data_IF_695727521937
#
_entry.id   IF_695727521937
#
_cell.length_a   1.000
_cell.length_b   1.000
_cell.length_c   1.000
_cell.angle_alpha   90.00
_cell.angle_beta   90.00
_cell.angle_gamma   90.00
#
_symmetry.space_group_name_H-M   'P 1'
#
loop_
_entity.id
_entity.type
_entity.pdbx_description
1 polymer ?
#
# COMPACT_ATOMS: atom_id res chain seq x y z
N UNK A 1 -35.27 15.85 -68.63
CA UNK A 1 -35.68 15.51 -67.01
C UNK A 1 -34.23 14.65 -66.45
N UNK A 2 -33.26 14.96 -65.73
CA UNK A 2 -31.90 14.35 -65.29
C UNK A 2 -32.59 13.55 -64.41
N UNK A 3 -31.80 11.91 -64.42
CA UNK A 3 -31.72 11.25 -62.75
C UNK A 3 -30.81 11.09 -62.87
N UNK A 4 -30.71 11.65 -61.26
CA UNK A 4 -29.28 11.51 -60.39
C UNK A 4 -29.10 9.80 -59.78
N UNK A 5 -28.14 9.79 -60.55
CA UNK A 5 -27.21 7.90 -59.74
C UNK A 5 -27.12 8.40 -58.27
N UNK A 6 -27.50 7.51 -57.78
CA UNK A 6 -27.18 7.71 -55.95
C UNK A 6 -26.38 6.49 -55.90
N UNK A 7 -25.01 6.71 -56.04
CA UNK A 7 -23.95 5.30 -55.75
C UNK A 7 -24.30 5.01 -54.48
N UNK A 8 -24.44 3.63 -53.87
CA UNK A 8 -24.58 2.97 -52.27
C UNK A 8 -23.44 2.49 -52.45
N UNK A 9 -21.97 3.26 -51.51
CA UNK A 9 -21.15 2.00 -50.68
C UNK A 9 -21.38 1.65 -50.14
N UNK A 10 -21.80 -0.33 -49.99
CA UNK A 10 -21.50 -1.15 -49.30
C UNK A 10 -20.18 -1.36 -48.29
N UNK A 11 -20.10 -0.97 -46.71
CA UNK A 11 -19.30 -1.15 -46.46
C UNK A 11 -19.00 -2.96 -46.05
N UNK A 12 -18.50 -3.64 -46.86
CA UNK A 12 -18.49 -4.99 -46.19
C UNK A 12 -17.22 -4.97 -45.27
N UNK A 13 -18.26 -5.33 -44.00
CA UNK A 13 -17.49 -5.67 -42.44
C UNK A 13 -16.77 -7.22 -42.81
N UNK A 14 -15.69 -7.26 -42.89
CA UNK A 14 -14.93 -8.89 -42.13
C UNK A 14 -15.19 -8.97 -41.49
N UNK A 15 -16.10 -9.87 -40.97
CA UNK A 15 -15.82 -10.67 -39.26
C UNK A 15 -14.77 -11.93 -39.86
N UNK A 16 -13.88 -11.65 -39.36
CA UNK A 16 -13.05 -12.83 -38.67
C UNK A 16 -13.65 -13.44 -37.87
N UNK A 17 -13.85 -15.15 -38.26
CA UNK A 17 -14.66 -15.76 -37.31
C UNK A 17 -13.07 -16.17 -36.16
N UNK A 18 -13.95 -16.30 -35.05
CA UNK A 18 -12.64 -16.34 -33.78
C UNK A 18 -12.45 -17.63 -33.63
N UNK A 19 -11.77 -17.96 -33.83
CA UNK A 19 -11.48 -19.53 -33.24
C UNK A 19 -11.38 -19.76 -31.93
N UNK A 20 -11.41 -20.54 -30.60
CA UNK A 20 -11.58 -21.26 -29.32
C UNK A 20 -10.28 -20.79 -28.63
N UNK A 21 -9.75 -19.86 -28.65
CA UNK A 21 -8.74 -19.63 -27.91
C UNK A 21 -8.72 -18.07 -27.16
N UNK A 22 -8.25 -17.58 -25.91
CA UNK A 22 -8.19 -15.86 -26.26
C UNK A 22 -7.54 -15.36 -27.38
N UNK A 23 -8.28 -14.28 -27.55
CA UNK A 23 -8.33 -13.78 -28.77
C UNK A 23 -7.20 -12.22 -28.45
N UNK A 24 -6.77 -11.63 -29.67
CA UNK A 24 -6.25 -10.53 -29.09
C UNK A 24 -6.24 -9.74 -30.50
N UNK A 25 -6.14 -7.99 -30.10
CA UNK A 25 -6.61 -7.14 -30.94
C UNK A 25 -5.42 -6.18 -30.80
N UNK A 26 -5.25 -5.87 -32.02
CA UNK A 26 -3.95 -4.64 -32.12
C UNK A 26 -4.78 -3.44 -32.06
N UNK A 27 -4.08 -2.09 -31.16
CA UNK A 27 -4.80 -0.98 -31.19
C UNK A 27 -3.41 -0.11 -31.79
N UNK A 28 -3.96 1.19 -31.87
CA UNK A 28 -2.65 2.40 -32.23
C UNK A 28 -1.75 2.26 -31.77
N UNK A 29 -1.30 2.03 -29.94
CA UNK A 29 -0.62 2.09 -29.02
C UNK A 29 -0.09 0.91 -28.44
N UNK A 30 -0.60 -0.15 -29.03
CA UNK A 30 -0.71 -1.46 -28.31
C UNK A 30 -1.71 -2.96 -28.72
N UNK A 31 -1.78 -3.27 -27.82
CA UNK A 31 -2.78 -4.63 -28.26
C UNK A 31 -3.60 -5.01 -26.55
N UNK A 32 -4.55 -5.56 -27.53
CA UNK A 32 -5.74 -5.91 -26.03
C UNK A 32 -6.09 -7.47 -26.12
N UNK A 33 -5.66 -8.21 -25.14
CA UNK A 33 -5.57 -9.42 -25.52
C UNK A 33 -7.20 -10.25 -24.34
N UNK A 34 -7.98 -10.68 -24.84
CA UNK A 34 -9.22 -11.49 -24.24
C UNK A 34 -8.60 -12.69 -23.49
N UNK A 35 -8.76 -12.80 -22.38
CA UNK A 35 -8.88 -13.95 -21.53
C UNK A 35 -10.27 -14.47 -21.39
N UNK A 36 -9.83 -16.06 -21.06
CA UNK A 36 -11.33 -16.70 -20.98
C UNK A 36 -11.65 -17.13 -19.82
N UNK A 37 -12.75 -16.41 -18.66
CA UNK A 37 -12.89 -16.40 -17.60
C UNK A 37 -13.82 -17.57 -17.50
N UNK A 38 -13.06 -17.77 -15.92
CA UNK A 38 -13.72 -19.08 -15.59
C UNK A 38 -14.66 -18.86 -14.25
N UNK A 39 -14.64 -17.68 -14.03
CA UNK A 39 -15.64 -16.71 -12.77
C UNK A 39 -15.72 -15.17 -13.27
N UNK A 40 -17.00 -14.44 -12.89
CA UNK A 40 -17.00 -13.73 -13.04
C UNK A 40 -16.25 -12.39 -12.36
N UNK A 41 -15.35 -12.92 -11.44
CA UNK A 41 -14.51 -11.74 -11.22
C UNK A 41 -12.73 -11.99 -11.63
N UNK A 42 -12.96 -13.12 -12.54
CA UNK A 42 -11.39 -13.27 -13.23
C UNK A 42 -11.42 -11.85 -14.26
N UNK A 43 -10.12 -11.90 -14.39
CA UNK A 43 -9.44 -11.13 -15.73
C UNK A 43 -10.65 -11.72 -17.14
N UNK A 44 -10.79 -10.82 -17.37
CA UNK A 44 -10.97 -11.03 -18.85
C UNK A 44 -10.39 -10.25 -19.92
N UNK A 45 -10.28 -9.03 -19.65
CA UNK A 45 -9.31 -8.15 -20.62
C UNK A 45 -7.84 -7.67 -20.12
N UNK A 46 -7.10 -7.92 -20.87
CA UNK A 46 -5.53 -7.25 -20.35
C UNK A 46 -4.85 -6.18 -21.66
N UNK A 47 -4.82 -4.62 -21.33
CA UNK A 47 -4.48 -4.02 -22.32
C UNK A 47 -3.02 -3.47 -22.20
N UNK A 48 -1.91 -3.89 -22.94
CA UNK A 48 -0.73 -3.45 -23.12
C UNK A 48 -0.71 -2.48 -23.83
N UNK A 49 -0.28 -0.97 -23.35
CA UNK A 49 -0.43 0.43 -24.32
C UNK A 49 1.52 0.81 -24.15
N UNK A 50 2.05 1.02 -25.45
CA UNK A 50 3.46 1.90 -25.82
C UNK A 50 3.50 3.19 -25.54
N UNK A 51 4.20 3.07 -24.08
CA UNK A 51 4.24 5.12 -23.86
C UNK A 51 5.60 5.52 -24.57
N UNK A 52 6.51 4.71 -24.37
CA UNK A 52 7.63 4.95 -24.77
C UNK A 52 8.74 3.39 -24.97
N UNK A 53 10.06 4.01 -25.13
CA UNK A 53 10.89 3.08 -26.19
C UNK A 53 11.06 2.04 -24.02
N UNK A 54 10.71 2.48 -23.28
CA UNK A 54 10.86 1.68 -22.26
C UNK A 54 10.08 2.18 -20.79
N UNK A 55 8.73 2.28 -21.69
CA UNK A 55 7.41 2.27 -20.70
C UNK A 55 6.40 2.06 -21.41
N UNK A 56 5.77 1.01 -20.17
CA UNK A 56 4.51 0.20 -20.56
C UNK A 56 3.44 0.59 -19.73
N UNK A 57 2.16 0.77 -20.52
CA UNK A 57 0.92 0.72 -19.51
C UNK A 57 0.21 -0.30 -19.20
N UNK A 58 -0.39 -0.96 -18.88
CA UNK A 58 -1.12 -2.13 -18.52
C UNK A 58 -2.07 -1.79 -17.55
N UNK A 59 -3.12 -2.37 -18.11
CA UNK A 59 -4.25 -2.24 -17.78
C UNK A 59 -5.60 -3.58 -17.65
N UNK A 60 -6.13 -3.94 -16.68
CA UNK A 60 -6.12 -5.48 -16.35
C UNK A 60 -8.18 -5.00 -15.82
N UNK A 61 -8.94 -5.70 -16.67
CA UNK A 61 -10.37 -5.55 -16.07
C UNK A 61 -11.33 -7.09 -15.95
N UNK A 62 -11.81 -7.22 -15.12
CA UNK A 62 -13.11 -8.06 -15.19
C UNK A 62 -14.12 -8.38 -15.96
N UNK A 63 -14.42 -7.12 -16.23
CA UNK A 63 -15.47 -6.29 -17.23
C UNK A 63 -15.56 -6.63 -19.09
N UNK A 64 -16.49 -6.24 -19.46
CA UNK A 64 -16.50 -5.84 -20.64
C UNK A 64 -15.62 -5.00 -21.59
N UNK A 65 -15.77 -3.92 -21.24
CA UNK A 65 -15.27 -2.54 -21.37
C UNK A 65 -13.99 -2.22 -20.19
N UNK A 66 -13.09 -1.55 -20.74
CA UNK A 66 -12.15 -1.12 -20.11
C UNK A 66 -12.77 0.50 -18.96
N UNK A 67 -12.28 1.15 -17.79
CA UNK A 67 -12.69 2.11 -17.53
C UNK A 67 -12.73 3.36 -18.61
N UNK A 68 -13.54 4.30 -18.38
CA UNK A 68 -13.36 5.30 -19.35
C UNK A 68 -12.57 6.77 -18.54
N UNK A 69 -12.27 6.81 -17.23
CA UNK A 69 -11.67 7.42 -16.39
C UNK A 69 -10.66 7.98 -16.33
N UNK A 70 -9.83 8.84 -16.62
CA UNK A 70 -8.78 9.81 -17.07
C UNK A 70 -7.58 9.56 -15.84
N UNK A 71 -6.41 9.05 -16.01
CA UNK A 71 -5.58 9.07 -14.83
C UNK A 71 -5.17 10.73 -14.46
N UNK A 72 -5.56 10.57 -12.66
CA UNK A 72 -5.45 12.02 -12.15
C UNK A 72 -3.45 12.42 -12.27
N UNK A 73 -2.72 11.62 -12.71
CA UNK A 73 -1.10 11.38 -12.11
C UNK A 73 -0.28 11.70 -13.64
N UNK A 74 -1.22 10.61 -14.46
CA UNK A 74 0.11 10.81 -15.92
C UNK A 74 -1.10 11.04 -16.97
N UNK A 75 -0.15 12.36 -17.49
CA UNK A 75 0.09 13.25 -18.46
C UNK A 75 -0.32 12.40 -19.65
N UNK A 76 -1.22 12.84 -20.58
CA UNK A 76 -0.88 12.80 -22.12
C UNK A 76 -0.24 12.66 -22.92
N UNK A 77 0.63 11.27 -23.15
CA UNK A 77 1.65 11.16 -24.18
C UNK A 77 1.48 12.15 -25.35
N UNK A 78 2.43 12.75 -25.84
CA UNK A 78 2.33 13.23 -27.64
C UNK A 78 3.61 12.02 -28.76
N UNK A 79 4.37 11.57 -27.98
CA UNK A 79 5.00 10.73 -28.45
C UNK A 79 4.62 9.35 -29.42
N UNK A 80 4.80 8.99 -30.25
CA UNK A 80 4.31 8.01 -30.99
C UNK A 80 5.79 6.86 -30.94
N UNK A 81 5.70 5.64 -30.67
CA UNK A 81 6.80 4.96 -30.23
C UNK A 81 7.02 3.85 -31.15
N UNK A 82 7.83 2.86 -31.95
CA UNK A 82 7.24 2.49 -32.90
C UNK A 82 7.78 0.86 -31.64
N UNK A 83 6.49 0.11 -32.62
CA UNK A 83 6.74 -1.15 -31.39
C UNK A 83 6.00 -2.25 -32.90
N UNK A 84 6.45 -3.24 -32.58
CA UNK A 84 6.14 -4.61 -32.68
C UNK A 84 5.36 -5.78 -32.25
N UNK A 85 4.56 -6.40 -32.87
CA UNK A 85 3.47 -7.24 -31.99
C UNK A 85 3.49 -8.70 -32.78
N UNK A 86 3.86 -9.82 -31.72
CA UNK A 86 4.22 -10.74 -32.00
C UNK A 86 3.05 -12.18 -31.34
N UNK A 87 2.77 -12.78 -31.93
CA UNK A 87 2.13 -14.17 -31.31
C UNK A 87 2.47 -15.40 -31.59
N UNK A 88 3.14 -16.45 -30.29
CA UNK A 88 3.79 -17.19 -30.04
C UNK A 88 2.94 -18.01 -29.07
N UNK A 89 2.33 -19.64 -29.39
CA UNK A 89 1.87 -20.13 -28.97
C UNK A 89 0.43 -19.25 -28.03
N UNK A 90 0.50 -19.26 -26.94
CA UNK A 90 -0.25 -18.91 -25.78
C UNK A 90 -0.07 -17.49 -25.53
N UNK A 91 1.27 -16.56 -25.71
CA UNK A 91 2.01 -15.29 -25.54
C UNK A 91 1.55 -14.42 -26.60
N UNK A 92 1.20 -13.32 -26.37
CA UNK A 92 1.03 -12.32 -27.40
C UNK A 92 2.49 -11.21 -26.62
N UNK A 93 3.39 -10.60 -27.52
CA UNK A 93 4.69 -10.13 -27.06
C UNK A 93 4.18 -8.87 -27.83
N UNK A 94 4.41 -7.78 -26.88
CA UNK A 94 4.76 -6.36 -27.39
C UNK A 94 6.13 -5.50 -27.08
N UNK A 95 7.10 -5.53 -28.26
CA UNK A 95 8.30 -5.11 -28.41
C UNK A 95 8.54 -3.95 -28.99
N UNK A 96 9.11 -3.06 -28.07
CA UNK A 96 9.89 -1.81 -28.24
C UNK A 96 11.37 -2.11 -28.86
N UNK A 97 11.91 -0.95 -29.13
CA UNK A 97 13.81 -0.98 -29.07
C UNK A 97 14.22 -1.62 -27.70
N UNK A 98 14.04 -1.37 -27.05
CA UNK A 98 14.58 -1.98 -25.49
C UNK A 98 13.78 -2.68 -24.43
N UNK A 99 12.23 -2.77 -24.62
CA UNK A 99 11.85 -3.52 -23.75
C UNK A 99 10.71 -4.72 -24.69
N UNK A 100 10.74 -5.65 -23.54
CA UNK A 100 9.20 -6.57 -24.49
C UNK A 100 8.17 -6.71 -23.02
N UNK A 101 6.95 -6.61 -23.39
CA UNK A 101 6.38 -6.87 -22.62
C UNK A 101 5.04 -7.89 -23.26
N UNK A 102 4.86 -9.27 -22.68
CA UNK A 102 4.36 -10.26 -22.59
C UNK A 102 3.20 -10.83 -22.03
N UNK A 103 2.25 -10.93 -22.82
CA UNK A 103 1.02 -11.64 -21.80
C UNK A 103 0.46 -12.95 -22.14
N UNK A 104 -0.18 -13.39 -21.78
CA UNK A 104 -0.46 -14.87 -21.60
C UNK A 104 -2.00 -14.63 -21.77
N UNK A 105 -2.54 -15.52 -23.03
CA UNK A 105 -4.31 -15.59 -23.52
C UNK A 105 -4.95 -16.29 -22.72
N UNK A 106 -4.41 -17.27 -21.72
CA UNK A 106 -4.86 -18.31 -20.84
C UNK A 106 -4.91 -17.77 -19.74
N UNK A 107 -4.00 -16.53 -19.07
CA UNK A 107 -3.94 -16.19 -17.50
C UNK A 107 -4.40 -15.10 -17.55
N UNK A 108 -3.94 -13.86 -18.44
CA UNK A 108 -3.66 -12.47 -18.78
C UNK A 108 -2.26 -11.71 -17.88
N UNK A 109 -1.84 -12.99 -17.56
CA UNK A 109 -0.16 -12.38 -16.66
C UNK A 109 0.41 -11.68 -17.85
N UNK A 110 1.19 -10.53 -17.10
CA UNK A 110 2.08 -10.08 -17.71
C UNK A 110 3.49 -9.92 -17.60
N UNK A 111 4.67 -10.24 -18.70
CA UNK A 111 5.94 -10.33 -17.51
C UNK A 111 6.87 -9.14 -18.93
N UNK A 112 7.85 -9.02 -18.11
CA UNK A 112 8.64 -7.78 -18.94
C UNK A 112 10.03 -8.28 -19.02
N UNK A 113 10.92 -8.40 -20.23
CA UNK A 113 12.17 -8.45 -20.46
C UNK A 113 12.47 -7.21 -21.01
N UNK A 114 13.92 -7.37 -20.83
CA UNK A 114 15.02 -6.29 -21.88
C UNK A 114 14.54 -6.75 -23.31
N UNK A 115 15.58 -5.98 -23.93
CA UNK A 115 15.61 -6.75 -25.93
C UNK A 115 15.94 -7.98 -25.86
N UNK A 116 17.42 -8.18 -25.28
CA UNK A 116 18.01 -9.49 -25.11
C UNK A 116 16.95 -10.90 -24.59
N UNK A 117 15.91 -10.75 -23.77
CA UNK A 117 15.08 -11.79 -23.17
C UNK A 117 15.40 -11.91 -22.02
N UNK A 118 16.19 -11.32 -21.15
CA UNK A 118 15.65 -10.94 -19.80
C UNK A 118 15.18 -10.94 -18.92
N UNK A 119 13.99 -11.67 -17.93
CA UNK A 119 13.67 -11.14 -17.53
C UNK A 119 14.01 -10.14 -16.44
N UNK A 120 13.02 -8.85 -16.16
CA UNK A 120 13.40 -7.93 -15.30
C UNK A 120 12.04 -7.97 -14.13
N UNK A 121 10.68 -8.11 -14.29
CA UNK A 121 9.19 -8.50 -13.79
C UNK A 121 8.44 -9.51 -14.19
N UNK A 122 7.94 -9.94 -13.79
CA UNK A 122 6.94 -10.61 -13.75
C UNK A 122 5.73 -10.44 -13.11
N UNK A 123 4.63 -10.92 -13.13
CA UNK A 123 3.52 -10.85 -12.45
C UNK A 123 3.09 -11.98 -11.62
N UNK A 124 3.20 -12.50 -10.68
CA UNK A 124 3.01 -13.77 -10.05
C UNK A 124 2.18 -14.57 -10.38
N UNK A 125 1.48 -15.70 -10.33
CA UNK A 125 0.78 -16.49 -10.93
C UNK A 125 -0.57 -16.40 -9.88
N UNK A 126 -1.71 -16.58 -10.45
CA UNK A 126 -3.32 -15.84 -9.75
C UNK A 126 -2.65 -14.75 -8.88
N UNK A 127 -1.54 -13.80 -9.17
CA UNK A 127 -1.19 -12.47 -8.17
C UNK A 127 -2.37 -11.71 -8.78
N UNK A 128 -3.26 -11.82 -9.78
CA UNK A 128 -4.73 -10.64 -9.38
C UNK A 128 -5.96 -11.08 -9.47
N UNK A 129 -6.32 -10.23 -7.97
CA UNK A 129 -7.74 -10.51 -7.66
C UNK A 129 -8.76 -9.59 -7.95
N UNK A 130 -9.82 -9.46 -8.47
CA UNK A 130 -10.70 -8.65 -8.46
C UNK A 130 -12.18 -9.24 -7.56
N UNK A 131 -12.53 -8.36 -5.78
CA UNK A 131 -13.35 -8.83 -5.24
C UNK A 131 -14.29 -7.69 -5.02
N UNK A 132 -15.57 -7.67 -5.62
CA UNK A 132 -16.58 -7.02 -5.85
C UNK A 132 -16.71 -6.29 -4.41
N UNK A 133 -16.95 -4.64 -4.61
CA UNK A 133 -17.62 -4.64 -3.24
C UNK A 133 -18.46 -3.25 -3.64
N UNK A 134 -18.78 -2.50 -2.36
CA UNK A 134 -20.24 -1.63 -3.04
C UNK A 134 -19.85 -0.58 -1.94
N UNK A 135 -19.22 0.73 -2.00
CA UNK A 135 -19.38 1.63 -1.61
C UNK A 135 -20.50 3.00 -1.78
N UNK A 136 -21.10 3.30 -0.28
CA UNK A 136 -22.40 3.89 -0.71
C UNK A 136 -23.34 4.28 -1.96
N UNK A 137 -23.35 3.14 -2.41
CA UNK A 137 -24.38 2.63 -3.80
C UNK A 137 -23.44 2.61 -4.84
N UNK A 138 -22.13 3.19 -4.82
CA UNK A 138 -20.87 2.73 -6.26
C UNK A 138 -20.25 1.04 -5.95
N UNK A 139 -20.58 0.83 -6.99
CA UNK A 139 -19.79 -0.73 -7.55
C UNK A 139 -18.60 -0.65 -7.76
N UNK A 140 -17.67 -1.21 -7.70
CA UNK A 140 -16.44 -1.65 -7.75
C UNK A 140 -15.98 -2.74 -7.64
N UNK A 141 -14.55 -3.23 -7.48
CA UNK A 141 -13.69 -4.10 -7.09
C UNK A 141 -12.55 -3.59 -6.11
N UNK A 142 -12.33 -4.07 -5.03
CA UNK A 142 -11.23 -4.02 -4.28
C UNK A 142 -10.36 -5.29 -4.99
N UNK A 143 -9.00 -4.69 -5.08
CA UNK A 143 -8.00 -4.98 -6.44
C UNK A 143 -6.70 -5.42 -5.62
N UNK A 144 -6.25 -6.40 -5.65
CA UNK A 144 -5.10 -6.61 -5.58
C UNK A 144 -4.12 -6.96 -6.59
N UNK A 145 -2.55 -6.66 -6.78
CA UNK A 145 -1.86 -7.18 -8.01
C UNK A 145 -0.61 -7.51 -7.34
N UNK A 146 -0.11 -8.87 -7.45
CA UNK A 146 1.23 -8.97 -6.62
C UNK A 146 1.70 -9.79 -7.72
N UNK A 147 3.29 -9.66 -7.79
CA UNK A 147 4.46 -9.99 -8.80
C UNK A 147 5.62 -10.67 -8.26
N UNK A 148 6.13 -11.51 -8.80
CA UNK A 148 7.02 -12.68 -8.49
C UNK A 148 7.97 -12.21 -7.11
N UNK A 149 8.56 -13.10 -6.16
CA UNK A 149 9.30 -13.09 -5.22
C UNK A 149 10.68 -12.22 -5.85
N UNK A 150 10.77 -10.74 -5.16
CA UNK A 150 12.20 -10.16 -5.32
C UNK A 150 13.32 -11.27 -4.82
N UNK A 151 14.80 -11.38 -5.87
CA UNK A 151 15.64 -11.80 -5.32
C UNK A 151 16.46 -11.40 -3.83
N UNK A 152 16.72 -12.01 -3.12
CA UNK A 152 17.55 -11.68 -1.60
C UNK A 152 18.53 -9.97 -2.24
N UNK A 153 19.01 -9.93 -2.87
CA UNK A 153 19.94 -8.67 -2.96
C UNK A 153 18.41 -7.71 -4.24
N UNK A 154 17.26 -8.17 -4.04
CA UNK A 154 16.66 -6.85 -4.41
C UNK A 154 16.50 -5.83 -3.55
N UNK A 155 16.27 -4.26 -3.81
CA UNK A 155 15.52 -3.19 -2.64
C UNK A 155 14.69 -2.64 -3.16
N UNK A 156 13.79 -1.73 -2.70
CA UNK A 156 12.40 -1.12 -3.31
C UNK A 156 12.25 -0.10 -2.36
N UNK A 157 12.29 1.39 -3.19
CA UNK A 157 12.20 2.64 -2.67
C UNK A 157 11.25 3.67 -3.07
N UNK A 158 10.69 4.73 -2.79
CA UNK A 158 10.12 5.55 -3.23
C UNK A 158 8.75 5.33 -2.25
N UNK A 159 7.32 5.83 -2.56
CA UNK A 159 5.90 6.04 -1.96
C UNK A 159 5.92 6.92 -1.48
N UNK A 160 7.15 7.63 -1.92
CA UNK A 160 6.39 9.61 -1.20
C UNK A 160 7.74 9.50 -0.36
N UNK A 161 6.95 10.59 1.09
CA UNK A 161 7.43 10.56 2.39
C UNK A 161 6.47 10.37 2.92
N UNK A 162 7.09 9.20 4.24
CA UNK A 162 6.14 8.85 5.44
C UNK A 162 7.19 9.20 6.45
N UNK A 163 6.55 9.58 7.79
CA UNK A 163 7.21 9.23 8.73
C UNK A 163 7.50 8.27 9.78
N UNK A 164 8.10 6.97 8.53
CA UNK A 164 8.61 6.00 9.18
C UNK A 164 9.84 5.59 9.15
N UNK A 165 10.64 4.97 9.79
CA UNK A 165 12.18 4.67 9.51
C UNK A 165 12.45 3.96 8.41
N UNK A 166 11.59 3.46 7.90
CA UNK A 166 12.09 2.91 6.47
C UNK A 166 12.64 3.27 5.31
N UNK A 167 13.67 3.12 5.01
CA UNK A 167 14.78 3.30 3.30
C UNK A 167 14.01 1.87 2.19
N UNK A 168 13.90 1.03 2.87
CA UNK A 168 13.73 -0.26 1.89
C UNK A 168 12.45 -0.78 2.30
N UNK A 169 11.56 -0.78 1.52
CA UNK A 169 10.48 -1.38 1.34
C UNK A 169 9.73 -2.66 1.00
N UNK A 170 11.33 -3.44 0.96
CA UNK A 170 10.96 -5.18 0.79
C UNK A 170 10.67 -5.30 1.49
N UNK A 171 9.80 -6.32 1.75
CA UNK A 171 8.93 -6.93 2.73
C UNK A 171 8.19 -5.93 3.51
N UNK A 172 7.96 -5.21 3.61
CA UNK A 172 7.40 -4.09 4.44
C UNK A 172 5.96 -3.55 3.55
N UNK A 173 5.08 -3.09 4.63
CA UNK A 173 3.70 -2.40 4.66
C UNK A 173 3.73 -1.00 4.61
N UNK A 174 3.02 -0.56 3.52
CA UNK A 174 2.31 1.00 3.68
C UNK A 174 1.20 1.50 3.47
N UNK A 175 0.47 2.22 3.67
CA UNK A 175 -0.89 2.30 3.33
C UNK A 175 -0.50 4.38 2.65
N UNK A 176 -1.12 4.10 1.55
CA UNK A 176 -0.86 5.23 0.94
C UNK A 176 -1.97 6.24 1.44
N UNK A 177 -1.99 6.70 1.97
CA UNK A 177 -2.97 8.18 2.94
C UNK A 177 -2.79 9.29 3.05
N UNK A 178 -3.16 10.00 2.05
CA UNK A 178 -2.23 11.53 2.10
C UNK A 178 -3.00 12.40 3.16
N UNK A 179 -1.92 12.78 3.83
CA UNK A 179 -2.81 13.91 4.83
C UNK A 179 -1.46 14.94 5.80
N UNK A 180 -1.99 15.22 6.98
CA UNK A 180 -0.50 16.30 7.35
C UNK A 180 0.95 15.36 7.78
N UNK A 181 1.53 16.03 6.90
CA UNK A 181 3.39 15.74 7.12
C UNK A 181 3.23 14.43 6.09
N UNK A 182 2.52 13.50 5.90
CA UNK A 182 2.28 12.53 4.99
C UNK A 182 2.59 12.99 3.49
N UNK A 183 2.86 12.32 2.08
CA UNK A 183 2.92 12.61 0.89
C UNK A 183 3.54 11.41 0.03
N UNK A 184 1.97 10.81 -0.15
CA UNK A 184 1.99 9.23 -0.76
C UNK A 184 2.35 9.48 -2.16
N UNK A 185 2.99 8.97 -2.50
CA UNK A 185 3.48 8.53 -4.06
C UNK A 185 3.12 6.99 -4.48
N UNK A 186 2.21 6.62 -4.99
CA UNK A 186 2.28 5.19 -5.32
C UNK A 186 3.19 4.85 -6.53
N UNK A 187 4.33 5.21 -6.25
CA UNK A 187 5.59 4.96 -7.07
C UNK A 187 6.77 3.83 -6.45
N UNK A 188 7.02 3.08 -6.78
CA UNK A 188 8.09 2.25 -6.55
C UNK A 188 9.17 2.30 -7.57
N UNK A 189 10.64 2.22 -6.97
CA UNK A 189 11.82 1.85 -7.99
C UNK A 189 12.35 0.87 -7.30
N UNK A 190 13.15 -0.19 -8.02
CA UNK A 190 13.65 -1.11 -7.71
C UNK A 190 15.21 -0.32 -7.95
N UNK A 191 16.21 -1.45 -7.32
CA UNK A 191 17.68 -1.45 -7.41
C UNK A 191 17.71 -2.24 -8.50
N UNK A 192 17.11 -2.86 -9.39
CA UNK A 192 17.10 -3.29 -10.29
C UNK A 192 16.88 -2.76 -11.82
N UNK A 193 16.72 -1.10 -11.53
CA UNK A 193 16.83 -0.62 -13.05
C UNK A 193 15.35 -0.41 -13.35
N UNK A 194 14.05 -0.69 -12.63
CA UNK A 194 12.68 -0.53 -12.89
C UNK A 194 12.07 -0.12 -12.37
N UNK A 195 10.81 0.74 -12.01
CA UNK A 195 9.72 1.47 -11.06
C UNK A 195 7.90 0.93 -11.69
N UNK A 196 7.18 0.52 -11.03
CA UNK A 196 5.94 0.56 -11.30
C UNK A 196 5.71 1.87 -10.71
N UNK A 197 4.34 2.22 -11.45
CA UNK A 197 3.55 3.26 -11.19
C UNK A 197 2.11 3.20 -10.90
N UNK A 198 1.46 2.79 -9.82
CA UNK A 198 0.28 1.84 -9.27
C UNK A 198 -0.97 3.29 -9.59
N UNK A 199 -1.69 3.41 -11.06
CA UNK A 199 -2.93 4.18 -10.75
C UNK A 199 -3.84 3.62 -10.18
N UNK A 200 -4.40 4.42 -9.36
CA UNK A 200 -5.58 4.62 -8.20
C UNK A 200 -6.34 6.00 -8.14
N UNK A 201 -7.68 6.13 -7.82
CA UNK A 201 -8.30 6.88 -7.04
C UNK A 201 -8.93 6.57 -5.74
N UNK A 202 -8.65 5.29 -5.57
CA UNK A 202 -9.18 5.02 -3.61
C UNK A 202 -7.46 5.18 -3.10
N UNK A 203 -8.17 4.51 -1.66
CA UNK A 203 -6.81 4.36 -0.59
C UNK A 203 -6.63 2.91 -1.57
N UNK A 204 -5.10 2.73 -0.85
CA UNK A 204 -4.01 2.16 -1.67
C UNK A 204 -3.37 1.66 -1.01
N UNK A 205 -2.73 0.17 -0.66
CA UNK A 205 -1.52 -0.14 0.21
C UNK A 205 -0.74 -1.12 -0.89
N UNK A 206 1.03 -0.72 -0.17
CA UNK A 206 1.82 -1.87 -0.76
C UNK A 206 2.35 -2.42 -0.04
N UNK A 207 2.43 -4.39 -0.29
CA UNK A 207 3.21 -4.81 0.40
C UNK A 207 1.71 -5.83 0.75
N UNK A 208 1.73 -6.63 2.18
CA UNK A 208 1.19 -6.88 3.16
C UNK A 208 -0.04 -6.47 3.19
N UNK A 209 -1.51 -6.44 3.00
CA UNK A 209 -2.50 -5.61 2.67
C UNK A 209 -3.46 -6.18 3.74
N UNK A 210 -2.98 -6.96 4.58
CA UNK A 210 -3.69 -7.52 6.12
C UNK A 210 -4.04 -6.30 7.17
N UNK A 211 -5.39 -6.23 7.38
CA UNK A 211 -5.00 -5.22 8.77
C UNK A 211 -4.33 -6.06 9.73
N UNK A 212 -4.00 -5.29 10.80
CA UNK A 212 -3.17 -5.20 12.21
C UNK A 212 -4.11 -6.03 13.38
N UNK A 213 -4.24 -7.16 13.76
CA UNK A 213 -5.28 -7.38 14.76
C UNK A 213 -4.46 -6.76 15.57
N UNK A 214 -5.47 -7.14 16.55
CA UNK A 214 -5.06 -6.85 18.48
C UNK A 214 -4.66 -8.05 19.17
N UNK A 215 -3.62 -7.76 19.70
CA UNK A 215 -2.80 -8.88 20.32
C UNK A 215 -3.65 -10.33 20.56
N UNK A 216 -4.16 -9.70 21.36
CA UNK A 216 -5.32 -11.11 22.14
C UNK A 216 -5.65 -12.04 20.92
N UNK A 217 -5.68 -11.50 19.67
CA UNK A 217 -6.47 -12.59 18.40
C UNK A 217 -5.56 -12.92 18.01
N UNK A 218 -3.89 -12.99 18.21
CA UNK A 218 -3.01 -13.44 17.78
C UNK A 218 -1.98 -14.25 18.98
N UNK A 219 -1.81 -13.72 20.19
CA UNK A 219 -1.13 -14.13 21.16
C UNK A 219 -2.53 -14.65 22.56
N UNK A 220 -2.05 -15.53 22.98
CA UNK A 220 -2.07 -15.79 24.39
C UNK A 220 -1.47 -14.76 25.47
N UNK A 221 -2.08 -14.03 26.27
CA UNK A 221 -1.90 -12.98 26.66
C UNK A 221 -1.66 -13.08 28.33
N UNK A 222 -1.14 -13.38 29.26
CA UNK A 222 -0.96 -13.45 30.36
C UNK A 222 -0.51 -11.76 31.34
N UNK A 223 -1.10 -11.80 32.08
CA UNK A 223 -0.90 -10.75 33.30
C UNK A 223 0.48 -10.86 33.82
N UNK A 224 0.43 -9.81 34.92
CA UNK A 224 1.84 -10.32 35.65
C UNK A 224 1.84 -11.16 37.15
N UNK A 225 0.81 -11.72 36.99
CA UNK A 225 0.69 -12.80 37.82
C UNK A 225 0.88 -14.14 37.36
N UNK A 226 0.88 -14.26 35.81
CA UNK A 226 0.89 -15.22 35.13
C UNK A 226 -0.66 -15.72 34.58
N UNK A 227 -2.20 -14.93 34.84
CA UNK A 227 -2.91 -15.54 34.84
C UNK A 227 -3.81 -14.82 33.09
N UNK A 228 -4.28 -15.91 32.50
CA UNK A 228 -4.30 -16.12 31.18
C UNK A 228 -5.34 -15.02 30.70
N UNK A 229 -5.48 -14.25 29.43
CA UNK A 229 -6.53 -13.54 28.99
C UNK A 229 -6.59 -12.38 28.91
N UNK A 230 -5.48 -11.81 29.65
CA UNK A 230 -5.15 -9.95 29.51
C UNK A 230 -3.55 -9.78 30.29
N UNK A 231 -3.55 -8.38 29.41
CA UNK A 231 -2.36 -7.89 30.37
C UNK A 231 -2.36 -7.20 31.43
N UNK A 232 -1.83 -6.99 32.54
CA UNK A 232 -1.87 -6.08 33.50
C UNK A 232 -1.38 -3.98 33.22
N UNK A 233 -2.89 -3.70 33.67
CA UNK A 233 -2.66 -2.02 33.19
C UNK A 233 -2.40 -1.57 34.41
N UNK A 234 -1.36 -0.64 34.75
CA UNK A 234 -0.97 0.29 36.13
C UNK A 234 -1.00 1.72 35.55
N UNK A 235 -1.96 2.28 36.16
CA UNK A 235 -2.52 3.93 36.18
C UNK A 235 -2.33 4.74 37.11
N UNK A 236 -0.75 5.21 37.14
CA UNK A 236 0.24 6.07 37.77
C UNK A 236 -0.14 7.00 37.98
N UNK A 237 -1.21 7.73 38.88
CA UNK A 237 -1.57 9.64 38.74
C UNK A 237 -0.41 10.08 38.74
N UNK A 238 -0.31 11.73 38.03
CA UNK A 238 0.54 12.74 38.84
C UNK A 238 -0.13 13.25 39.81
N UNK A 239 -1.07 13.00 39.77
CA UNK A 239 -1.45 14.14 41.38
C UNK A 239 -1.44 12.57 42.94
N UNK A 240 -0.63 13.10 43.80
CA UNK A 240 -0.46 12.99 45.14
C UNK A 240 -1.66 12.43 46.02
N UNK A 241 -2.99 12.98 46.01
CA UNK A 241 -3.84 12.32 46.62
C UNK A 241 -4.82 11.21 45.55
N UNK A 242 -4.65 10.92 44.82
CA UNK A 242 -5.53 9.72 44.19
C UNK A 242 -3.81 8.36 43.95
N UNK A 243 -4.89 7.00 44.27
CA UNK A 243 -4.20 5.90 44.40
C UNK A 243 -4.21 5.26 42.80
N UNK A 244 -3.00 4.72 43.01
CA UNK A 244 -2.76 3.92 41.73
C UNK A 244 -3.73 2.66 41.68
N UNK A 245 -4.05 2.61 40.37
CA UNK A 245 -5.03 1.98 39.65
C UNK A 245 -4.42 0.87 39.12
N UNK A 246 -4.66 -0.83 39.22
CA UNK A 246 -4.54 -1.41 38.36
C UNK A 246 -5.88 -2.55 38.05
N UNK A 247 -5.46 -3.19 36.81
CA UNK A 247 -6.90 -3.40 36.35
C UNK A 247 -6.02 -4.61 35.11
N UNK A 248 -6.77 -5.15 34.63
CA UNK A 248 -6.37 -6.45 33.87
C UNK A 248 -6.95 -5.89 32.35
N UNK A 249 -6.18 -5.37 31.38
CA UNK A 249 -6.52 -5.14 29.49
C UNK A 249 -6.33 -6.25 28.83
N UNK A 250 -7.31 -6.89 28.37
CA UNK A 250 -7.79 -7.80 27.16
C UNK A 250 -7.14 -7.51 25.74
N UNK A 251 -6.98 -5.49 25.48
CA UNK A 251 -7.25 -4.95 24.37
C UNK A 251 -6.33 -4.06 24.63
N UNK A 252 -5.17 -3.32 23.86
CA UNK A 252 -4.65 -2.14 23.80
C UNK A 252 -5.02 -1.45 23.04
N UNK A 253 -5.85 -0.76 23.21
CA UNK A 253 -6.29 0.41 22.43
C UNK A 253 -7.05 1.70 23.67
N UNK A 254 -6.23 2.34 23.52
CA UNK A 254 -6.62 3.32 24.34
C UNK A 254 -6.77 5.11 23.96
N UNK A 255 -8.18 5.84 24.20
CA UNK A 255 -8.16 7.35 23.67
C UNK A 255 -7.88 7.87 25.04
N UNK A 256 -7.23 8.96 25.06
CA UNK A 256 -8.15 10.38 25.77
C UNK A 256 -8.02 11.58 24.91
N UNK A 257 -9.36 11.90 25.05
CA UNK A 257 -9.99 13.03 24.33
C UNK A 257 -10.16 14.45 25.09
N UNK A 258 -9.84 15.17 25.61
CA UNK A 258 -10.14 16.15 27.29
C UNK A 258 -10.42 17.54 26.31
N UNK A 259 -9.82 18.20 25.49
CA UNK A 259 -9.88 19.27 24.70
C UNK A 259 -11.50 19.53 23.88
N UNK A 260 -11.68 19.04 23.89
CA UNK A 260 -13.19 19.52 22.75
C UNK A 260 -14.35 19.30 23.51
N UNK A 261 -14.94 20.30 24.22
CA UNK A 261 -16.41 19.58 25.00
C UNK A 261 -17.39 18.65 24.07
N UNK A 262 -17.31 18.61 22.73
CA UNK A 262 -18.02 17.62 22.01
C UNK A 262 -16.75 16.58 21.67
N UNK A 263 -16.05 16.35 22.41
CA UNK A 263 -14.73 15.47 21.79
C UNK A 263 -13.99 14.95 23.22
N UNK A 264 -14.86 15.20 24.12
CA UNK A 264 -14.27 15.23 25.36
C UNK A 264 -14.65 13.04 25.86
N UNK A 265 -13.68 12.38 25.52
CA UNK A 265 -13.95 11.04 25.31
C UNK A 265 -12.73 10.38 26.01
N UNK A 266 -12.99 9.30 26.39
CA UNK A 266 -12.40 8.43 27.35
C UNK A 266 -12.66 6.66 26.15
N UNK A 267 -11.75 6.44 25.64
CA UNK A 267 -11.95 4.84 25.37
C UNK A 267 -10.80 3.87 25.80
N UNK A 268 -11.96 2.98 26.28
CA UNK A 268 -10.98 1.65 27.23
C UNK A 268 -10.47 2.18 28.42
N UNK A 269 -10.04 3.53 29.23
CA UNK A 269 -9.69 4.15 29.67
C UNK A 269 -10.35 3.74 30.70
N UNK A 270 -9.62 3.72 32.24
CA UNK A 270 -10.47 4.20 33.09
C UNK A 270 -11.00 5.31 33.53
N UNK A 271 -12.45 4.99 33.89
CA UNK A 271 -13.35 6.49 33.73
C UNK A 271 -12.77 7.33 35.08
N UNK A 272 -13.10 8.50 34.78
CA UNK A 272 -12.66 9.17 36.14
C UNK A 272 -10.89 9.55 36.45
N UNK A 273 -10.37 8.70 36.02
CA UNK A 273 -8.81 9.08 36.25
C UNK A 273 -8.64 10.11 35.57
N UNK A 274 -7.27 10.90 36.95
CA UNK A 274 -6.35 12.11 36.41
C UNK A 274 -5.44 12.08 35.34
N UNK A 275 -5.43 11.62 34.22
CA UNK A 275 -4.65 11.42 32.66
C UNK A 275 -3.73 12.32 32.92
N UNK A 276 -4.08 13.95 33.39
CA UNK A 276 -2.92 15.07 32.77
C UNK A 276 -1.42 14.53 33.98
N UNK A 277 -0.44 14.22 32.92
CA UNK A 277 0.78 13.95 33.99
C UNK A 277 0.81 12.91 34.84
N UNK A 278 0.47 11.67 34.18
CA UNK A 278 0.22 10.14 34.70
C UNK A 278 1.09 9.32 34.18
N UNK A 279 1.43 7.88 34.58
CA UNK A 279 2.12 7.12 33.77
C UNK A 279 1.32 5.95 33.70
N UNK A 280 1.43 5.59 32.45
CA UNK A 280 0.77 4.42 32.37
C UNK A 280 1.76 3.32 32.18
N UNK A 281 1.45 1.83 32.71
CA UNK A 281 2.49 0.80 32.55
C UNK A 281 1.54 -0.27 31.80
N UNK A 282 1.93 -1.16 30.83
CA UNK A 282 1.18 -2.44 30.46
C UNK A 282 2.37 -3.35 29.85
N UNK A 283 1.91 -4.39 31.08
CA UNK A 283 3.02 -5.61 31.18
C UNK A 283 2.12 -6.91 31.35
N UNK A 284 3.01 -7.73 31.05
CA UNK A 284 2.81 -9.31 31.46
C UNK A 284 3.70 -10.19 30.16
N UNK A 285 2.74 -11.40 29.35
CA UNK A 285 3.45 -11.92 29.24
C UNK A 285 2.68 -12.89 27.55
N UNK A 286 3.55 -12.47 26.56
CA UNK A 286 2.51 -12.64 25.40
C UNK A 286 3.36 -14.61 24.59
N UNK A 287 2.21 -15.45 24.26
CA UNK A 287 3.07 -16.74 23.63
C UNK A 287 2.19 -16.60 22.39
N UNK A 288 3.03 -16.80 21.17
CA UNK A 288 2.39 -17.05 19.87
C UNK A 288 2.17 -18.51 19.58
N UNK A 289 1.73 -18.75 18.93
CA UNK A 289 1.05 -20.03 18.21
C UNK A 289 1.39 -20.27 16.96
N UNK A 290 2.29 -19.83 16.29
CA UNK A 290 3.30 -20.05 15.78
C UNK A 290 4.93 -19.23 15.59
N UNK A 291 5.63 -19.62 15.11
CA UNK A 291 6.84 -18.96 15.07
C UNK A 291 7.05 -18.09 13.61
N UNK A 292 7.73 -16.97 13.77
CA UNK A 292 8.21 -16.43 12.86
C UNK A 292 8.34 -14.98 12.86
N UNK A 293 8.21 -14.32 11.86
CA UNK A 293 8.84 -12.61 12.14
C UNK A 293 7.30 -11.96 11.84
N UNK A 294 7.12 -11.68 13.64
CA UNK A 294 5.61 -10.88 14.17
C UNK A 294 6.01 -9.72 13.79
N UNK A 295 5.19 -8.54 12.75
CA UNK A 295 5.11 -7.24 12.54
C UNK A 295 3.91 -6.37 13.43
N UNK A 296 4.63 -5.60 14.17
CA UNK A 296 3.94 -5.00 15.36
C UNK A 296 3.90 -3.56 14.52
N UNK A 297 2.42 -2.38 14.74
CA UNK A 297 2.44 -1.19 14.57
C UNK A 297 2.17 -0.41 16.20
N UNK A 298 3.02 0.26 16.65
CA UNK A 298 2.23 1.02 17.76
C UNK A 298 1.54 2.51 17.07
N UNK A 299 0.55 2.43 17.52
CA UNK A 299 -0.85 3.96 17.01
C UNK A 299 -0.42 4.53 18.82
N UNK A 300 0.34 5.92 18.32
CA UNK A 300 0.79 6.94 20.10
C UNK A 300 0.16 8.24 19.69
N UNK A 301 0.05 8.49 20.88
CA UNK A 301 0.43 10.09 21.24
C UNK A 301 0.93 10.14 22.72
N UNK A 302 1.63 11.05 22.81
CA UNK A 302 2.40 11.21 24.49
C UNK A 302 4.01 10.78 24.27
N UNK A 303 4.58 10.26 25.23
CA UNK A 303 5.41 9.42 25.06
C UNK A 303 5.47 8.10 25.66
N UNK A 304 6.21 7.35 24.61
CA UNK A 304 5.94 5.63 24.52
C UNK A 304 7.77 5.44 24.61
N UNK A 305 7.51 3.88 24.98
CA UNK A 305 8.77 2.92 25.12
C UNK A 305 7.91 1.16 24.81
N UNK A 306 8.61 0.32 24.16
CA UNK A 306 8.13 -0.95 23.92
C UNK A 306 9.18 -1.47 24.03
N UNK A 307 9.07 -3.01 24.88
CA UNK A 307 9.85 -3.92 25.78
C UNK A 307 9.35 -5.18 25.33
N UNK A 308 9.87 -6.19 24.15
CA UNK A 308 9.86 -7.49 23.91
C UNK A 308 10.60 -8.57 24.20
N UNK A 309 10.56 -9.24 24.91
CA UNK A 309 11.68 -9.97 25.70
C UNK A 309 12.97 -9.34 26.58
N UNK A 310 12.34 -8.24 27.16
CA UNK A 310 13.42 -7.57 27.94
C UNK A 310 14.28 -6.92 27.03
N UNK A 311 14.10 -6.55 25.83
CA UNK A 311 14.91 -5.99 25.03
C UNK A 311 13.82 -4.65 24.38
N UNK A 312 14.73 -3.61 24.64
CA UNK A 312 13.59 -2.01 24.01
C UNK A 312 13.87 -1.79 22.35
N UNK A 313 12.32 -2.43 22.25
CA UNK A 313 12.31 -2.64 20.75
C UNK A 313 11.88 -1.46 19.84
N UNK A 314 11.27 -0.46 21.08
CA UNK A 314 11.27 0.80 20.79
C UNK A 314 11.53 2.24 21.53
N UNK A 315 12.32 2.49 21.39
CA UNK A 315 12.98 3.33 22.11
C UNK A 315 12.39 4.76 22.23
N UNK A 316 12.36 5.59 23.57
CA UNK A 316 11.52 6.59 23.98
C UNK A 316 11.46 7.55 22.46
N UNK A 317 9.74 7.55 22.10
CA UNK A 317 9.23 8.08 21.21
C UNK A 317 8.17 9.40 21.94
N UNK A 318 8.19 10.48 21.49
CA UNK A 318 7.07 11.36 21.64
C UNK A 318 6.31 11.54 20.05
N UNK A 319 4.80 11.73 20.27
CA UNK A 319 4.06 12.30 19.70
C UNK A 319 3.02 13.26 19.99
N UNK A 320 2.60 14.47 18.81
CA UNK A 320 1.96 15.08 19.56
C UNK A 320 -0.01 14.41 18.46
N UNK A 321 -0.92 14.38 19.57
CA UNK A 321 -2.40 14.49 18.77
C UNK A 321 -2.28 14.81 17.84
N UNK A 322 -2.41 16.08 17.46
CA UNK A 322 -2.46 16.60 15.66
C UNK A 322 -1.75 16.08 14.69
N UNK A 323 -0.42 15.07 14.87
CA UNK A 323 0.55 14.45 14.24
C UNK A 323 0.08 13.25 14.57
N UNK A 324 -0.87 12.13 14.04
CA UNK A 324 -0.88 11.11 14.39
C UNK A 324 -0.18 9.87 13.61
N UNK A 325 0.84 9.05 14.05
CA UNK A 325 1.29 8.11 13.08
C UNK A 325 1.68 7.30 14.23
N UNK A 326 2.10 6.45 13.36
CA UNK A 326 2.39 4.53 13.34
C UNK A 326 3.53 4.50 13.34
N UNK A 327 4.43 3.97 14.67
CA UNK A 327 5.64 3.16 14.32
C UNK A 327 5.58 1.75 14.41
N UNK A 328 6.43 1.03 13.01
CA UNK A 328 6.07 0.04 12.46
C UNK A 328 7.41 -0.49 12.98
N UNK A 329 7.04 -1.98 13.61
CA UNK A 329 8.64 -3.07 13.96
C UNK A 329 8.59 -3.97 13.98
N UNK A 330 9.46 -4.89 14.02
CA UNK A 330 9.46 -6.29 13.32
C UNK A 330 9.92 -7.44 14.59
N UNK A 331 9.47 -8.66 14.92
CA UNK A 331 10.16 -9.31 16.36
C UNK A 331 10.22 -10.85 15.99
N UNK A 332 11.23 -11.81 15.91
CA UNK A 332 11.00 -12.78 15.74
C UNK A 332 10.90 -13.61 17.11
N UNK A 333 9.47 -14.15 17.08
CA UNK A 333 8.78 -14.76 18.23
C UNK A 333 8.82 -16.77 17.71
N UNK A 334 8.85 -17.14 18.82
CA UNK A 334 9.12 -18.96 18.72
C UNK A 334 7.70 -19.26 19.53
N UNK A 335 6.84 -20.46 18.55
CA UNK A 335 5.64 -21.12 19.10
C UNK A 335 5.80 -21.48 20.16
N UNK A 336 4.54 -21.13 21.15
CA UNK A 336 4.13 -21.30 22.62
C UNK A 336 5.91 -20.99 23.71
N UNK A 337 6.57 -20.29 23.51
CA UNK A 337 7.63 -19.93 24.24
C UNK A 337 6.72 -18.50 24.60
N UNK A 338 6.86 -18.35 26.22
CA UNK A 338 6.09 -16.81 26.55
C UNK A 338 7.23 -15.94 26.40
N UNK A 339 7.11 -15.06 26.25
CA UNK A 339 8.06 -13.82 26.18
C UNK A 339 7.30 -12.42 27.06
N UNK A 340 8.44 -11.79 27.56
CA UNK A 340 7.63 -10.44 28.40
C UNK A 340 7.28 -9.17 27.40
N UNK A 341 5.96 -8.83 27.30
CA UNK A 341 5.54 -7.47 27.04
C UNK A 341 5.66 -6.30 28.05
N UNK A 342 6.25 -5.15 27.67
CA UNK A 342 6.10 -4.20 28.85
C UNK A 342 5.92 -2.84 27.80
N UNK A 343 4.63 -2.03 28.21
CA UNK A 343 4.71 -0.43 27.19
C UNK A 343 4.85 0.43 28.46
N UNK A 344 5.35 1.34 28.17
CA UNK A 344 5.70 2.51 29.06
C UNK A 344 4.87 3.46 28.34
N UNK A 345 3.67 4.31 28.77
CA UNK A 345 3.18 4.93 28.38
C UNK A 345 3.03 6.85 28.99
N UNK A 346 3.07 7.68 28.29
CA UNK A 346 3.23 8.88 29.26
C UNK A 346 1.95 9.53 28.40
N UNK A 347 0.73 9.70 29.01
CA UNK A 347 -0.49 10.52 27.99
C UNK A 347 0.08 12.33 28.43
N UNK A 348 0.39 12.65 27.41
CA UNK A 348 0.15 14.28 27.37
C UNK A 348 -0.76 14.80 27.22
N UNK A 349 -1.09 16.28 27.85
CA UNK A 349 -2.31 17.12 27.78
C UNK A 349 -2.95 16.80 27.01
N UNK A 350 -4.27 17.02 26.95
CA UNK A 350 -5.44 16.87 26.21
C UNK A 350 -5.64 15.86 25.50
N UNK A 351 -4.93 15.63 24.45
CA UNK A 351 -5.27 14.51 23.24
C UNK A 351 -4.19 13.10 23.48
N UNK A 352 -4.48 12.01 24.27
CA UNK A 352 -3.11 10.96 23.65
C UNK A 352 -4.08 9.83 23.58
N UNK A 353 -2.99 8.41 22.78
CA UNK A 353 -3.40 7.38 22.64
C UNK A 353 -2.92 6.67 22.84
N UNK A 354 -2.91 5.44 23.01
CA UNK A 354 -2.07 3.98 22.83
C UNK A 354 -2.51 2.65 21.98
N UNK A 355 -2.11 2.34 21.22
CA UNK A 355 -2.27 0.75 20.58
C UNK A 355 -1.39 0.46 20.27
N UNK A 356 -1.56 -1.14 20.29
CA UNK A 356 -0.15 -1.83 19.51
C UNK A 356 -1.20 -2.73 18.89
N UNK A 357 -1.04 -3.03 17.43
CA UNK A 357 -1.46 -4.13 17.16
C UNK A 357 -0.58 -5.14 16.47
N UNK A 358 -0.56 -6.53 15.66
CA UNK A 358 0.13 -7.25 15.29
C UNK A 358 -0.40 -7.81 14.03
N UNK A 359 0.56 -8.06 13.16
CA UNK A 359 0.55 -8.93 12.05
C UNK A 359 0.94 -10.72 12.15
N UNK A 360 0.37 -11.58 12.18
CA UNK A 360 1.15 -12.47 12.00
C UNK A 360 2.55 -13.07 11.04
N UNK A 361 2.83 -14.27 11.31
CA UNK A 361 3.95 -13.57 9.81
C UNK A 361 3.73 -14.65 9.06
N UNK A 362 4.20 -14.34 7.74
CA UNK A 362 4.06 -14.85 6.16
C UNK A 362 5.55 -15.61 6.01
N UNK A 363 5.75 -16.79 5.05
CA UNK A 363 6.58 -17.11 4.34
C UNK A 363 7.65 -16.03 3.95
N UNK A 364 8.93 -16.23 3.72
CA UNK A 364 9.53 -15.17 3.62
C UNK A 364 9.32 -14.98 2.01
N UNK A 365 9.47 -15.46 1.72
CA UNK A 365 9.04 -15.89 -0.45
C UNK A 365 7.36 -14.67 0.10
N UNK A 366 6.47 -15.02 0.13
CA UNK A 366 5.47 -14.10 0.38
C UNK A 366 5.39 -12.55 0.40
N UNK A 367 6.16 -13.02 1.64
CA UNK A 367 6.31 -11.34 2.65
C UNK A 367 7.66 -10.17 1.33
N UNK A 368 8.16 -10.53 0.72
CA UNK A 368 9.03 -10.08 -0.24
C UNK A 368 8.66 -9.51 -1.68
N UNK A 369 7.36 -10.06 -2.14
CA UNK A 369 6.82 -10.11 -3.29
C UNK A 369 6.70 -8.65 -3.21
N UNK A 370 6.28 -8.23 -4.25
CA UNK A 370 5.77 -6.51 -5.07
C UNK A 370 4.35 -6.87 -4.79
N UNK A 371 3.87 -6.23 -4.02
CA UNK A 371 2.27 -6.19 -4.64
C UNK A 371 1.54 -4.39 -4.37
N UNK A 372 0.46 -4.59 -4.57
CA UNK A 372 -0.33 -3.33 -4.89
C UNK A 372 -1.65 -3.62 -4.40
N UNK A 373 -2.07 -3.09 -3.57
CA UNK A 373 -3.32 -3.38 -3.25
C UNK A 373 -4.23 -2.08 -3.21
N UNK A 374 -5.90 -2.18 -3.94
CA UNK A 374 -7.03 -0.93 -3.93
C UNK A 374 -7.96 -0.95 -3.09
N UNK A 375 -8.75 -0.16 -2.51
CA UNK A 375 -9.70 -0.44 -1.74
C UNK A 375 -11.04 -0.87 -2.87
N UNK A 376 -11.00 0.53 -4.02
CA UNK A 376 -12.39 0.68 -4.28
C UNK A 376 -11.85 0.85 -6.18
N UNK A 377 -11.90 0.09 -7.06
CA UNK A 377 -11.24 0.13 -8.24
C UNK A 377 -11.87 -0.29 -9.29
N UNK A 378 -11.86 0.01 -10.89
CA UNK A 378 -12.56 -0.60 -11.53
C UNK A 378 -12.20 -1.61 -12.19
N UNK A 379 -10.72 -1.45 -12.51
CA UNK A 379 -9.76 -2.24 -13.42
C UNK A 379 -8.31 -2.36 -12.25
N UNK A 380 -7.53 -3.07 -12.47
CA UNK A 380 -5.85 -2.81 -12.28
C UNK A 380 -5.39 -1.63 -13.28
N UNK A 381 -4.65 -1.08 -12.54
CA UNK A 381 -4.21 0.04 -13.76
C UNK A 381 -2.57 0.27 -13.28
N UNK A 382 -1.41 -0.13 -14.00
CA UNK A 382 -0.34 0.34 -13.85
C UNK A 382 0.79 0.85 -14.76
N UNK A 383 1.55 1.45 -14.98
CA UNK A 383 2.87 2.06 -15.65
C UNK A 383 4.30 1.36 -14.53
N UNK A 384 4.50 0.29 -16.23
CA UNK A 384 6.23 -0.13 -15.87
C UNK A 384 6.93 0.51 -16.40
N UNK A 385 7.91 1.03 -16.03
CA UNK A 385 8.90 1.69 -16.01
C UNK A 385 10.65 0.85 -16.21
N UNK A 386 11.39 0.98 -17.20
CA UNK A 386 12.77 0.68 -17.33
C UNK A 386 13.96 1.42 -17.46
N UNK A 387 14.96 1.14 -17.06
CA UNK A 387 16.00 1.69 -17.11
C UNK A 387 17.50 1.39 -17.17
N UNK A 388 18.06 2.61 -17.51
CA UNK A 388 19.65 1.31 -17.57
C UNK A 388 20.16 2.45 -16.09
N UNK A 389 19.74 2.85 -15.00
CA UNK A 389 20.12 3.33 -14.49
C UNK A 389 18.78 3.56 -13.18
N UNK A 390 18.85 3.98 -12.28
CA UNK A 390 17.75 4.10 -11.30
C UNK A 390 17.35 6.04 -11.88
N UNK A 391 18.60 6.68 -12.38
CA UNK A 391 18.16 8.31 -12.76
C UNK A 391 17.22 8.16 -13.75
N UNK A 392 17.71 7.21 -14.85
CA UNK A 392 16.78 7.02 -16.26
C UNK A 392 15.04 6.22 -15.55
N UNK A 393 15.13 5.37 -14.38
CA UNK A 393 13.77 5.21 -14.17
C UNK A 393 12.99 6.51 -13.40
N UNK A 394 13.48 7.11 -12.82
CA UNK A 394 13.19 8.63 -12.21
C UNK A 394 13.05 9.30 -13.53
N UNK A 395 13.80 9.32 -14.39
CA UNK A 395 13.30 10.47 -16.11
C UNK A 395 12.14 9.83 -16.55
N UNK A 396 11.55 8.55 -16.43
CA UNK A 396 10.73 7.44 -17.25
C UNK A 396 9.53 7.98 -16.51
N UNK A 397 9.42 7.98 -15.01
CA UNK A 397 8.39 8.58 -14.18
C UNK A 397 8.01 9.99 -14.70
N UNK A 398 9.25 10.85 -14.45
CA UNK A 398 9.19 12.16 -14.60
C UNK A 398 7.74 12.27 -16.14
N UNK A 399 8.22 11.70 -16.95
CA UNK A 399 8.10 11.29 -18.51
C UNK A 399 6.05 11.47 -18.06
N UNK A 400 5.85 10.11 -17.44
CA UNK A 400 4.66 9.90 -17.30
C UNK A 400 4.12 11.08 -16.62
N UNK A 401 4.33 11.60 -15.41
CA UNK A 401 3.84 12.47 -14.63
C UNK A 401 3.71 14.01 -14.84
N UNK A 402 4.65 14.18 -15.88
CA UNK A 402 5.38 15.69 -16.08
C UNK A 402 6.46 16.08 -15.40
N UNK A 403 6.90 17.39 -15.93
CA UNK A 403 8.26 17.79 -15.14
C UNK A 403 7.94 18.54 -14.24
N UNK A 404 8.76 18.23 -12.76
CA UNK A 404 8.74 19.32 -11.71
C UNK A 404 8.89 20.94 -12.08
N UNK A 405 7.98 22.03 -11.66
CA UNK A 405 8.71 22.97 -11.90
C UNK A 405 9.90 23.18 -10.68
N UNK A 406 10.80 24.00 -11.71
CA UNK A 406 12.07 24.60 -10.82
C UNK A 406 11.05 25.69 -9.58
N UNK A 407 11.45 25.87 -8.63
CA UNK A 407 10.74 26.61 -7.48
C UNK A 407 11.87 27.84 -7.20
N UNK A 408 11.38 28.80 -7.39
CA UNK A 408 11.91 30.38 -6.81
C UNK A 408 13.20 29.59 -5.38
N UNK A 409 14.57 30.18 -5.48
CA UNK A 409 15.27 29.82 -4.35
C UNK A 409 14.39 30.54 -3.41
N UNK A 410 14.20 31.49 -3.07
CA UNK A 410 13.32 32.13 -2.04
C UNK A 410 11.99 30.97 -1.26
N UNK A 411 11.52 29.94 -1.72
CA UNK A 411 10.50 28.79 -1.68
C UNK A 411 11.32 27.79 -1.11
N UNK A 412 12.51 27.91 -0.77
CA UNK A 412 13.30 26.46 -0.20
C UNK A 412 13.80 27.42 1.13
N UNK A 413 13.59 28.43 1.44
CA UNK A 413 13.79 29.17 2.72
C UNK A 413 13.13 28.73 3.53
N UNK A 414 13.35 29.94 4.84
CA UNK A 414 12.22 29.26 6.00
C UNK A 414 11.06 30.40 5.82
N UNK A 415 10.11 29.27 5.67
CA UNK A 415 8.47 30.00 5.52
C UNK A 415 7.88 30.09 7.71
N UNK A 416 7.65 30.73 8.15
CA UNK A 416 7.04 31.39 9.42
C UNK A 416 5.37 31.41 8.79
N UNK A 417 4.58 30.69 9.62
CA UNK A 417 3.67 30.68 9.52
C UNK A 417 2.29 31.46 10.58
N UNK A 418 1.27 32.07 10.20
CA UNK A 418 0.82 33.07 10.92
C UNK A 418 0.26 32.21 12.59
N UNK A 419 -0.16 31.15 12.41
CA UNK A 419 -0.76 30.52 13.38
C UNK A 419 0.20 30.83 14.76
N UNK A 420 1.51 30.66 14.40
CA UNK A 420 2.31 31.04 15.62
C UNK A 420 2.05 31.89 16.21
N UNK A 421 1.48 33.18 15.81
CA UNK A 421 0.79 34.27 16.42
C UNK A 421 -0.48 34.12 17.28
N UNK A 422 -1.47 32.95 16.57
CA UNK A 422 -2.69 33.22 17.35
C UNK A 422 -2.62 32.03 18.90
N UNK A 423 -1.23 31.38 18.54
CA UNK A 423 -1.08 30.34 19.79
C UNK A 423 -0.50 31.14 20.92
N UNK A 424 0.34 32.34 20.55
CA UNK A 424 0.68 33.36 22.02
C UNK A 424 -0.75 34.15 22.06
N UNK A 425 -1.83 34.62 21.90
CA UNK A 425 -3.03 34.96 21.97
C UNK A 425 -3.42 34.06 22.97
N UNK A 426 -3.36 32.46 22.83
CA UNK A 426 -4.22 31.87 24.08
C UNK A 426 -3.65 31.28 25.43
#
# INVERSE_FOLDING_TARGET
MKLKNTSVYLLAGWMLAACSGGGFQKTENGVVVEVKQQQPTDVRKVRLEVMGEKLIHVSATPEKEFSKEQSLIVIPQQNKTDFKVEEQGDEVTVKTSELCAIVSKTTGEVRFTDADGKQILAEDSDGRTFTPVEVEGTKGYTVRQVFQSAGNDEAFYGLGQHQADEFNYKGKNEELFQYNTKVSVPFIVSNKNYGVLWDSYSLCRFGDPRDYSQLGDVFKLYDKEGKEGALTGTYIPGKKDVETLVRREDSLYFEHLDRAAHLSKVINLPAGFPFGGSDVVYEGEIEPAESGLFRFILYYAGYMKVYIDNELVVPERWRTAWNPNSYKFAVNLEAGKRVPLKIEWKPDAGVSYCGLRVLSPVADEEQNKLSWWGEMQNEIDYYFVYGDDMDDVISGYRTLTGKSQIMPKWAMGYWQRSEEHTSELQ
#
